data_IF_380993600586
#
_entry.id   IF_380993600586
#
_cell.length_a   1.000
_cell.length_b   1.000
_cell.length_c   1.000
_cell.angle_alpha   90.00
_cell.angle_beta   90.00
_cell.angle_gamma   90.00
#
_symmetry.space_group_name_H-M   'P 1'
#
loop_
_entity.id
_entity.type
_entity.pdbx_description
1 polymer ?
#
# COMPACT_ATOMS: atom_id res chain seq x y z
N UNK A 1 -5.57 -3.94 -61.71
CA UNK A 1 -7.01 -4.29 -60.85
C UNK A 1 -7.37 -5.94 -61.35
N UNK A 2 -7.80 -6.98 -60.26
CA UNK A 2 -9.04 -7.50 -60.87
C UNK A 2 -9.27 -8.27 -59.54
N UNK A 3 -11.11 -8.45 -59.51
CA UNK A 3 -11.67 -8.71 -58.40
C UNK A 3 -12.67 -9.57 -58.49
N UNK A 4 -12.65 -10.88 -57.11
CA UNK A 4 -13.82 -11.69 -57.03
C UNK A 4 -13.80 -13.28 -57.48
N UNK A 5 -13.80 -13.98 -56.30
CA UNK A 5 -14.76 -15.19 -56.71
C UNK A 5 -14.53 -15.83 -55.10
N UNK A 6 -15.19 -15.59 -53.88
CA UNK A 6 -16.53 -16.40 -53.64
C UNK A 6 -16.42 -17.67 -53.49
N UNK A 7 -16.87 -18.13 -52.22
CA UNK A 7 -17.76 -19.56 -51.79
C UNK A 7 -16.57 -20.43 -51.36
N UNK A 8 -17.12 -21.65 -50.29
CA UNK A 8 -18.42 -21.45 -49.53
C UNK A 8 -17.52 -22.07 -47.85
N UNK A 9 -17.98 -21.84 -46.79
CA UNK A 9 -19.41 -22.38 -46.29
C UNK A 9 -19.00 -23.70 -45.98
N UNK A 10 -18.98 -24.38 -45.08
CA UNK A 10 -19.86 -24.88 -44.03
C UNK A 10 -18.97 -25.21 -42.09
N UNK A 11 -19.44 -24.51 -41.24
CA UNK A 11 -20.32 -25.07 -40.06
C UNK A 11 -19.54 -26.10 -39.08
N UNK A 12 -19.44 -25.76 -37.14
CA UNK A 12 -20.41 -25.96 -36.39
C UNK A 12 -20.15 -27.45 -35.70
N UNK A 13 -19.90 -27.65 -35.01
CA UNK A 13 -20.01 -26.96 -33.41
C UNK A 13 -18.85 -28.10 -32.32
N UNK A 14 -19.26 -28.03 -31.19
CA UNK A 14 -20.06 -27.75 -29.55
C UNK A 14 -19.11 -27.66 -28.89
N UNK A 15 -19.71 -26.40 -27.79
CA UNK A 15 -19.22 -26.60 -26.04
C UNK A 15 -17.71 -26.12 -25.83
N UNK A 16 -17.66 -25.44 -24.64
CA UNK A 16 -17.82 -25.00 -22.97
C UNK A 16 -18.67 -23.61 -23.06
N UNK A 17 -19.65 -22.99 -22.91
CA UNK A 17 -20.28 -22.01 -22.21
C UNK A 17 -19.51 -21.61 -21.06
N UNK A 18 -18.66 -20.58 -20.08
CA UNK A 18 -18.58 -20.38 -19.02
C UNK A 18 -18.45 -18.78 -18.61
N UNK A 19 -19.23 -18.00 -18.03
CA UNK A 19 -19.48 -16.75 -18.04
C UNK A 19 -17.81 -15.88 -17.93
N UNK A 20 -18.09 -14.80 -18.74
CA UNK A 20 -17.30 -13.48 -18.98
C UNK A 20 -17.32 -13.24 -17.76
N UNK A 21 -16.89 -13.09 -17.06
CA UNK A 21 -16.52 -11.97 -15.54
C UNK A 21 -15.87 -11.14 -16.28
N UNK A 22 -16.26 -10.01 -16.41
CA UNK A 22 -15.83 -8.76 -16.62
C UNK A 22 -14.96 -8.02 -15.56
N UNK A 23 -13.70 -8.67 -15.21
CA UNK A 23 -12.71 -7.96 -14.43
C UNK A 23 -12.17 -6.59 -15.50
N UNK A 24 -12.96 -5.57 -14.88
CA UNK A 24 -12.76 -3.68 -15.90
C UNK A 24 -11.00 -4.38 -14.72
N UNK A 25 -9.75 -3.99 -15.14
CA UNK A 25 -8.41 -2.88 -14.40
C UNK A 25 -9.07 -2.34 -13.51
N UNK A 26 -9.06 -2.15 -12.25
CA UNK A 26 -9.34 -1.26 -11.67
C UNK A 26 -8.36 -0.44 -11.18
N UNK A 27 -8.41 0.60 -11.97
CA UNK A 27 -7.37 2.03 -12.23
C UNK A 27 -5.89 1.73 -12.89
N UNK A 28 -5.90 2.72 -13.80
CA UNK A 28 -4.44 2.47 -14.23
C UNK A 28 -3.85 3.83 -13.97
N UNK A 29 -2.89 4.32 -13.53
CA UNK A 29 -1.72 5.05 -12.94
C UNK A 29 -2.22 6.33 -12.43
N UNK A 30 -2.52 6.98 -11.42
CA UNK A 30 -3.14 7.76 -10.24
C UNK A 30 -2.50 7.28 -8.95
N UNK A 31 -1.15 6.95 -9.12
CA UNK A 31 -0.59 6.00 -7.93
C UNK A 31 -0.20 6.92 -6.46
N UNK A 32 -1.41 6.41 -5.46
CA UNK A 32 -1.56 6.89 -4.01
C UNK A 32 -0.15 7.48 -3.52
N UNK A 33 0.02 8.67 -3.20
CA UNK A 33 1.16 8.89 -2.57
C UNK A 33 1.09 9.14 -1.28
N UNK A 34 1.62 7.61 -0.99
CA UNK A 34 1.76 7.23 0.49
C UNK A 34 2.41 5.92 0.59
N UNK A 35 2.99 5.82 1.78
CA UNK A 35 3.72 4.22 2.79
C UNK A 35 3.28 2.86 2.90
N UNK A 36 1.56 2.65 3.04
CA UNK A 36 0.46 1.45 2.48
C UNK A 36 0.97 0.94 1.26
N UNK A 37 0.84 1.77 -0.26
CA UNK A 37 0.83 1.36 -1.67
C UNK A 37 2.35 1.23 -1.62
N UNK A 38 3.35 1.51 -0.98
CA UNK A 38 4.73 0.98 -2.21
C UNK A 38 4.86 -0.34 -0.44
N UNK A 39 4.36 -0.09 0.76
CA UNK A 39 4.68 -1.35 1.80
C UNK A 39 4.26 -2.83 0.70
N UNK A 40 2.76 -2.59 0.41
CA UNK A 40 1.93 -3.55 -0.52
C UNK A 40 2.09 -4.03 -1.46
N UNK A 41 2.69 -2.82 -2.41
CA UNK A 41 3.40 -3.13 -3.69
C UNK A 41 1.62 -3.91 -4.39
N UNK A 42 1.86 -4.01 -5.65
CA UNK A 42 0.71 -3.85 -6.74
C UNK A 42 0.04 -5.67 -6.15
N UNK A 43 0.63 -6.33 -5.57
CA UNK A 43 0.66 -8.01 -5.15
C UNK A 43 -0.68 -7.57 -3.91
N UNK A 44 -0.55 -6.10 -3.03
CA UNK A 44 -1.39 -5.99 -2.25
C UNK A 44 -0.97 -6.61 -0.73
N UNK A 45 0.29 -6.95 -0.47
CA UNK A 45 0.83 -7.59 0.55
C UNK A 45 0.06 -7.66 1.89
N UNK A 46 0.35 -8.37 2.99
CA UNK A 46 -0.10 -8.12 4.13
C UNK A 46 0.93 -7.40 5.32
N UNK A 47 2.54 -7.85 4.55
CA UNK A 47 3.78 -7.11 5.54
C UNK A 47 4.52 -6.94 4.47
N UNK A 48 5.23 -6.09 4.82
CA UNK A 48 6.35 -5.05 3.66
C UNK A 48 7.03 -6.61 2.72
N UNK A 49 7.44 -8.09 3.68
CA UNK A 49 7.96 -8.91 3.15
C UNK A 49 6.81 -10.06 2.45
N UNK A 50 5.61 -10.08 2.61
CA UNK A 50 4.29 -11.27 2.40
C UNK A 50 3.08 -10.55 3.24
N UNK A 51 3.29 -12.28 3.42
CA UNK A 51 1.56 -12.61 4.28
C UNK A 51 1.69 -13.06 5.47
N UNK A 52 2.91 -13.87 6.18
CA UNK A 52 2.84 -14.25 7.10
C UNK A 52 3.84 -13.05 8.05
N UNK A 53 3.27 -13.13 9.32
CA UNK A 53 4.10 -12.51 10.34
C UNK A 53 5.09 -13.21 11.15
N UNK A 54 6.18 -12.06 11.24
CA UNK A 54 7.60 -12.83 11.45
C UNK A 54 8.16 -11.80 12.24
N UNK A 55 8.58 -12.28 13.72
CA UNK A 55 9.36 -11.24 14.65
C UNK A 55 10.42 -11.00 13.95
N UNK A 56 10.85 -11.65 13.42
CA UNK A 56 12.61 -11.43 13.21
C UNK A 56 12.61 -10.46 11.44
N UNK A 57 11.75 -9.91 11.44
CA UNK A 57 11.70 -9.02 10.57
C UNK A 57 11.22 -7.59 10.18
N UNK A 58 10.33 -7.20 11.82
CA UNK A 58 10.07 -5.63 12.00
C UNK A 58 10.39 -5.51 13.55
N UNK A 59 11.06 -4.36 14.23
CA UNK A 59 10.16 -3.78 15.15
C UNK A 59 8.93 -3.74 15.76
N UNK A 60 8.41 -4.84 16.49
CA UNK A 60 7.02 -4.65 16.60
C UNK A 60 6.99 -5.11 18.28
N UNK A 61 5.61 -5.28 18.90
CA UNK A 61 5.59 -5.41 20.54
C UNK A 61 6.09 -6.88 20.73
N UNK A 62 5.84 -7.81 19.58
CA UNK A 62 6.20 -9.17 19.81
C UNK A 62 8.00 -9.23 19.70
N UNK A 63 8.68 -7.90 19.82
CA UNK A 63 9.81 -8.67 19.60
C UNK A 63 11.02 -8.10 20.79
N UNK A 64 9.99 -7.60 21.93
CA UNK A 64 9.92 -6.93 23.48
C UNK A 64 11.62 -5.82 23.62
N UNK A 65 11.90 -5.50 22.76
CA UNK A 65 12.88 -4.50 22.36
C UNK A 65 12.72 -3.05 22.97
N UNK A 66 11.15 -3.08 23.48
CA UNK A 66 10.43 -1.80 23.56
C UNK A 66 11.70 -0.34 23.38
N UNK A 67 11.90 -0.33 22.36
CA UNK A 67 12.30 1.02 21.98
C UNK A 67 12.37 1.00 20.26
N UNK A 68 12.73 2.24 19.24
CA UNK A 68 12.96 1.68 17.83
C UNK A 68 14.38 1.68 17.31
N UNK A 69 14.53 0.62 16.90
CA UNK A 69 15.78 0.24 16.33
C UNK A 69 16.49 1.67 14.78
N UNK A 70 17.55 1.43 14.86
CA UNK A 70 18.41 1.83 13.73
C UNK A 70 17.70 1.39 12.51
N UNK A 71 17.72 2.12 11.44
CA UNK A 71 16.83 1.95 9.99
C UNK A 71 17.32 0.87 9.41
N UNK A 72 16.83 -0.46 8.79
CA UNK A 72 17.67 -1.75 7.85
C UNK A 72 18.38 -2.52 8.60
N UNK A 73 18.27 -2.56 10.04
CA UNK A 73 18.47 -3.96 10.68
C UNK A 73 17.76 -5.21 10.61
N UNK A 74 16.60 -4.91 9.84
CA UNK A 74 15.54 -6.08 9.56
C UNK A 74 15.56 -6.30 8.49
N UNK A 75 17.31 -6.50 7.29
CA UNK A 75 17.29 -6.81 6.16
C UNK A 75 15.97 -8.24 5.42
N UNK A 76 15.90 -8.99 5.95
CA UNK A 76 14.67 -9.67 5.79
C UNK A 76 12.89 -9.35 5.85
N UNK A 77 12.72 -8.07 6.10
CA UNK A 77 11.71 -7.18 6.18
C UNK A 77 11.45 -6.17 5.28
N UNK A 78 12.47 -5.82 4.42
CA UNK A 78 12.63 -5.15 3.15
C UNK A 78 11.22 -5.13 2.43
N UNK A 79 10.47 -4.51 1.34
CA UNK A 79 10.18 -4.76 -0.12
C UNK A 79 11.38 -5.21 -0.94
N UNK A 80 10.54 -5.82 -1.76
CA UNK A 80 11.52 -6.28 -3.15
C UNK A 80 11.73 -4.98 -3.89
N UNK A 81 11.22 -3.88 -3.35
CA UNK A 81 12.13 -2.30 -4.38
C UNK A 81 12.90 -1.66 -3.00
N UNK A 82 13.21 -2.73 -1.96
CA UNK A 82 14.53 -2.01 -0.64
C UNK A 82 14.36 -0.98 0.21
N UNK A 83 12.82 -1.27 0.29
CA UNK A 83 12.20 -0.65 1.30
C UNK A 83 12.12 -0.95 2.49
N UNK A 84 13.09 -0.57 3.52
CA UNK A 84 13.28 -1.24 4.96
C UNK A 84 12.11 -0.32 5.84
N UNK A 85 12.01 -1.22 6.88
CA UNK A 85 11.11 -0.82 8.09
C UNK A 85 9.59 0.08 7.74
N UNK A 86 9.16 -0.38 6.66
CA UNK A 86 7.74 -0.14 6.50
C UNK A 86 6.81 -0.93 6.86
N UNK A 87 7.17 -1.60 8.04
CA UNK A 87 6.45 -2.56 8.77
C UNK A 87 7.20 -2.35 10.50
N UNK A 88 6.18 -1.67 11.54
CA UNK A 88 7.05 -1.89 12.13
C UNK A 88 8.03 -0.60 12.61
N UNK A 89 8.72 -0.59 13.61
CA UNK A 89 9.53 0.32 14.34
C UNK A 89 8.64 2.12 14.63
N UNK A 90 8.48 2.90 13.74
CA UNK A 90 7.46 3.68 14.05
C UNK A 90 6.38 3.70 13.21
N UNK A 91 5.50 4.99 13.87
CA UNK A 91 4.10 5.06 13.22
C UNK A 91 4.89 6.19 12.04
N UNK A 92 4.21 5.74 10.76
CA UNK A 92 4.87 7.01 9.78
C UNK A 92 3.62 8.10 9.52
N UNK A 93 4.03 9.12 9.69
CA UNK A 93 2.96 10.15 9.22
C UNK A 93 2.28 10.46 7.68
N UNK A 94 1.11 10.31 6.68
CA UNK A 94 0.97 10.67 5.60
C UNK A 94 0.30 11.57 5.09
N UNK A 95 0.58 12.51 4.56
CA UNK A 95 -0.07 13.56 3.88
C UNK A 95 -1.67 13.13 3.64
N UNK A 96 -2.58 12.11 3.69
CA UNK A 96 -3.74 11.84 3.76
C UNK A 96 -4.77 12.22 4.91
N UNK A 97 -5.55 12.67 4.64
CA UNK A 97 -6.63 13.20 6.13
C UNK A 97 -7.10 11.35 6.03
N UNK A 98 -7.68 11.70 7.63
CA UNK A 98 -8.28 9.98 7.94
C UNK A 98 -9.80 10.29 7.53
N UNK A 99 -10.07 9.58 5.93
CA UNK A 99 -11.35 9.46 5.92
C UNK A 99 -11.41 8.01 5.58
N UNK A 100 -13.05 7.43 5.77
CA UNK A 100 -13.51 6.19 5.45
C UNK A 100 -13.04 5.28 4.06
N UNK A 101 -12.97 4.13 4.22
CA UNK A 101 -12.62 3.20 2.94
C UNK A 101 -14.05 3.16 1.99
N UNK A 102 -13.90 3.28 0.77
CA UNK A 102 -12.97 2.61 0.05
C UNK A 102 -11.88 4.07 -0.10
N UNK A 103 -10.98 3.79 -0.91
CA UNK A 103 -10.03 5.13 -1.27
C UNK A 103 -10.77 5.88 -2.26
N UNK A 104 -11.14 7.37 -2.47
CA UNK A 104 -11.79 7.74 -3.33
C UNK A 104 -10.69 9.08 -3.88
N UNK A 105 -10.97 9.33 -4.80
CA UNK A 105 -9.67 9.98 -5.62
C UNK A 105 -11.00 11.70 -5.58
N UNK A 106 -9.65 12.67 -5.43
CA UNK A 106 -10.28 13.89 -5.30
C UNK A 106 -11.80 14.32 -3.73
N UNK A 107 -11.77 13.51 -3.51
CA UNK A 107 -12.94 13.68 -2.32
C UNK A 107 -12.37 14.38 -1.18
N UNK A 108 -11.33 15.37 -1.74
CA UNK A 108 -10.18 16.38 -0.95
C UNK A 108 -9.58 15.48 0.07
N UNK A 109 -9.39 14.26 0.43
CA UNK A 109 -8.63 13.54 1.60
C UNK A 109 -7.04 13.78 1.56
N UNK A 110 -6.53 14.31 0.34
CA UNK A 110 -5.04 14.62 -0.14
C UNK A 110 -4.77 16.45 0.04
N UNK A 111 -5.45 17.04 0.61
CA UNK A 111 -5.88 18.59 0.64
C UNK A 111 -4.65 18.68 1.56
N UNK A 112 -3.74 19.46 0.70
CA UNK A 112 -2.90 20.13 1.99
C UNK A 112 -3.16 21.38 2.94
N UNK A 113 -4.23 22.03 2.60
CA UNK A 113 -4.04 23.30 3.46
C UNK A 113 -5.00 23.23 4.38
N UNK A 114 -5.60 21.52 4.84
CA UNK A 114 -6.48 21.44 5.60
C UNK A 114 -5.77 21.13 6.84
N UNK A 115 -5.74 22.34 7.89
CA UNK A 115 -4.18 22.46 8.82
C UNK A 115 -5.05 21.71 10.47
N UNK A 116 -6.61 21.36 10.32
CA UNK A 116 -6.75 20.53 11.26
C UNK A 116 -7.29 19.34 11.14
N UNK A 117 -7.38 18.64 9.65
CA UNK A 117 -7.88 17.76 9.91
C UNK A 117 -7.37 16.47 10.26
N UNK A 118 -7.39 15.22 11.33
CA UNK A 118 -6.81 14.33 11.11
C UNK A 118 -6.28 13.40 9.82
N UNK A 119 -5.11 13.61 10.38
CA UNK A 119 -3.77 13.01 9.24
C UNK A 119 -3.97 11.03 9.59
N UNK A 120 -3.40 10.25 8.58
CA UNK A 120 -3.27 9.28 8.38
C UNK A 120 -1.78 9.00 8.85
N UNK A 121 -1.64 7.85 10.06
CA UNK A 121 -0.48 7.17 10.24
C UNK A 121 -0.59 6.10 9.73
N UNK A 122 0.35 4.91 9.08
CA UNK A 122 0.91 3.82 9.21
C UNK A 122 1.99 3.09 9.53
N UNK A 123 2.59 1.84 9.24
CA UNK A 123 3.84 1.07 9.44
C UNK A 123 3.28 0.06 10.89
N UNK A 124 2.67 0.53 11.78
CA UNK A 124 2.86 0.38 13.19
C UNK A 124 3.77 0.99 14.08
N UNK A 125 4.32 0.14 15.22
CA UNK A 125 5.36 1.15 15.86
C UNK A 125 5.54 -0.70 16.72
N UNK A 126 6.88 -0.11 17.65
CA UNK A 126 7.98 -0.67 18.86
C UNK A 126 6.45 -1.02 19.72
N UNK A 127 5.46 -0.36 19.94
CA UNK A 127 4.69 -0.35 20.95
C UNK A 127 3.53 -1.29 20.81
N UNK A 128 3.57 -1.57 19.33
CA UNK A 128 1.93 -2.24 18.55
C UNK A 128 2.17 -3.68 17.85
N UNK A 129 1.38 -4.79 18.38
CA UNK A 129 1.25 -6.28 17.88
C UNK A 129 1.46 -5.98 16.31
N UNK A 130 1.65 -7.26 15.97
CA UNK A 130 1.06 -7.67 14.14
C UNK A 130 -0.22 -6.98 13.21
N UNK A 131 -0.85 -6.84 14.18
CA UNK A 131 -2.26 -6.30 13.39
C UNK A 131 -2.16 -4.72 13.22
N UNK A 132 -1.45 -4.18 13.59
CA UNK A 132 -1.01 -2.62 13.53
C UNK A 132 0.18 -2.63 12.47
N UNK A 133 1.39 -3.46 12.25
CA UNK A 133 2.09 -3.47 11.57
C UNK A 133 1.60 -3.89 10.31
N UNK A 134 1.11 -4.42 9.96
CA UNK A 134 0.30 -4.42 8.51
C UNK A 134 0.45 -3.37 7.33
N UNK A 135 0.89 -3.26 6.54
CA UNK A 135 0.89 -2.80 5.40
C UNK A 135 -0.41 -1.55 4.93
N UNK A 136 -1.70 -2.87 5.54
CA UNK A 136 -3.26 -2.13 4.83
C UNK A 136 -3.55 -1.35 6.39
N UNK A 137 -3.04 -1.48 7.31
CA UNK A 137 -3.11 -0.87 8.67
C UNK A 137 -3.69 0.52 8.61
N UNK A 138 -4.55 1.06 9.08
CA UNK A 138 -4.25 2.69 9.24
C UNK A 138 -4.97 2.76 10.91
N UNK A 139 -4.49 4.20 11.21
CA UNK A 139 -4.36 5.25 12.42
C UNK A 139 -4.45 6.41 11.85
N UNK A 140 -5.23 7.30 13.43
CA UNK A 140 -4.96 8.72 12.85
C UNK A 140 -5.07 9.45 14.01
N UNK A 141 -3.74 10.36 13.83
CA UNK A 141 -3.81 11.47 15.00
C UNK A 141 -3.78 13.07 14.26
N UNK A 142 -4.45 13.67 15.31
CA UNK A 142 -4.21 15.16 15.04
C UNK A 142 -3.20 16.12 14.96
N UNK A 143 -3.16 16.72 13.91
CA UNK A 143 -1.72 17.17 13.28
C UNK A 143 -0.46 17.97 14.28
N UNK A 144 -1.44 18.22 15.43
CA UNK A 144 -0.14 18.77 16.17
C UNK A 144 0.35 17.35 17.54
N UNK A 145 -0.31 16.27 17.17
CA UNK A 145 0.00 15.15 17.79
C UNK A 145 1.73 14.89 17.63
N UNK A 146 2.10 14.25 18.74
CA UNK A 146 3.76 14.02 18.55
C UNK A 146 4.07 12.72 19.70
N UNK A 147 4.85 11.92 19.75
CA UNK A 147 5.29 10.95 20.19
C UNK A 147 6.46 9.88 20.00
N UNK A 148 6.89 9.77 21.07
CA UNK A 148 8.09 8.53 21.12
C UNK A 148 8.13 7.41 20.11
N UNK A 149 6.94 6.79 19.20
CA UNK A 149 6.49 5.97 18.39
C UNK A 149 6.02 6.19 17.39
N UNK A 150 6.37 7.85 16.93
CA UNK A 150 5.59 8.21 16.00
C UNK A 150 6.43 9.35 14.60
N UNK A 151 6.79 9.07 13.65
CA UNK A 151 7.85 9.63 12.43
C UNK A 151 7.30 10.15 11.57
N UNK A 152 8.17 9.92 10.54
CA UNK A 152 7.62 10.32 9.30
C UNK A 152 9.11 9.30 8.39
N UNK A 153 8.71 9.23 6.88
CA UNK A 153 9.31 9.29 5.97
C UNK A 153 9.10 10.18 4.99
N UNK A 154 10.54 10.72 4.25
CA UNK A 154 9.90 11.89 3.04
C UNK A 154 9.76 10.89 1.40
N UNK A 155 8.85 11.28 0.69
CA UNK A 155 8.61 10.79 -0.49
C UNK A 155 8.83 11.80 -1.75
N UNK A 156 10.51 11.72 -2.12
CA UNK A 156 10.81 12.98 -3.43
C UNK A 156 9.90 12.11 -4.49
N UNK A 157 8.91 13.31 -4.90
CA UNK A 157 9.37 13.16 -6.81
C UNK A 157 10.08 13.82 -7.54
N UNK A 158 10.80 12.87 -8.30
CA UNK A 158 11.82 13.37 -9.57
C UNK A 158 10.64 14.23 -9.88
N UNK A 159 11.14 14.98 -10.90
CA UNK A 159 10.52 16.17 -11.87
C UNK A 159 10.91 15.85 -13.39
N UNK A 160 11.99 14.45 -13.66
CA UNK A 160 13.37 14.25 -14.50
C UNK A 160 12.19 12.62 -14.61
N UNK A 161 12.32 12.12 -15.62
CA UNK A 161 11.86 10.80 -15.81
C UNK A 161 13.21 9.93 -16.11
#
# INVERSE_FOLDING_TARGET
>A
MDPRLRGERVEVERGIHAPRRSRQPAAGPAEHRGTGPAARGREGRRYAWGEAFDPSRCISFETHVRGPTPVGVFPGGDTPQGLADMCGNVFEWTGSLYRPYRYEAGDGRENPDDGEGRRVVRGGSWLNNRQCARCAYRLNGGPGHRSIYLGFRVLCVSPIP
#
